data_IF_771040140915
#
_entry.id   IF_771040140915
#
_cell.length_a   1.000
_cell.length_b   1.000
_cell.length_c   1.000
_cell.angle_alpha   90.00
_cell.angle_beta   90.00
_cell.angle_gamma   90.00
#
_symmetry.space_group_name_H-M   'P 1'
#
loop_
_entity.id
_entity.type
_entity.pdbx_description
1 polymer ?
#
# COMPACT_ATOMS: atom_id res chain seq x y z
N UNK A 1 -9.49 0.88 -0.86
CA UNK A 1 -9.09 0.24 0.26
C UNK A 1 -7.93 0.88 1.03
N UNK A 2 -8.85 0.89 2.55
CA UNK A 2 -8.02 1.73 2.99
C UNK A 2 -9.15 1.66 4.39
N UNK A 3 -8.25 1.79 5.75
CA UNK A 3 -9.19 1.41 7.12
C UNK A 3 -9.98 2.84 7.45
N UNK A 4 -9.50 4.35 6.74
CA UNK A 4 -10.14 5.40 6.72
C UNK A 4 -11.09 5.95 6.08
N UNK A 5 -12.26 6.02 7.08
CA UNK A 5 -13.28 6.55 6.83
C UNK A 5 -14.05 7.97 6.09
N UNK A 6 -12.58 8.82 6.19
CA UNK A 6 -12.31 10.14 5.74
C UNK A 6 -12.89 10.23 4.42
N UNK A 7 -12.74 9.15 3.59
CA UNK A 7 -13.51 9.53 2.24
C UNK A 7 -14.42 8.45 1.58
N UNK A 8 -14.28 7.41 2.34
CA UNK A 8 -15.06 6.46 1.71
C UNK A 8 -16.55 7.60 1.52
N UNK A 9 -17.25 7.69 2.74
CA UNK A 9 -18.88 8.33 3.06
C UNK A 9 -18.52 9.21 1.38
N UNK A 10 -17.64 10.26 1.15
CA UNK A 10 -18.15 10.91 -0.02
C UNK A 10 -17.50 10.12 -1.40
N UNK A 11 -17.03 9.04 -1.73
CA UNK A 11 -16.78 8.35 -2.66
C UNK A 11 -18.18 7.90 -3.13
N UNK A 12 -18.62 6.96 -1.50
CA UNK A 12 -19.78 6.21 -2.08
C UNK A 12 -21.35 7.13 -2.45
N UNK A 13 -21.07 8.87 -2.19
CA UNK A 13 -21.71 9.48 -2.78
C UNK A 13 -21.94 10.07 -3.99
N UNK A 14 -21.06 9.94 -4.92
CA UNK A 14 -20.56 10.36 -6.06
C UNK A 14 -20.20 9.27 -6.91
N UNK A 15 -19.97 7.89 -6.26
CA UNK A 15 -19.82 7.03 -7.34
C UNK A 15 -19.81 5.85 -7.00
N UNK A 16 -20.22 4.48 -7.87
CA UNK A 16 -20.50 3.29 -7.23
C UNK A 16 -19.07 2.74 -6.62
N UNK A 17 -18.66 3.00 -5.63
CA UNK A 17 -17.63 2.99 -4.65
C UNK A 17 -18.05 1.98 -3.37
N UNK A 18 -16.74 0.97 -3.13
CA UNK A 18 -16.87 0.01 -1.63
C UNK A 18 -15.82 0.05 -1.30
N UNK A 19 -15.77 0.39 -0.36
CA UNK A 19 -14.45 0.47 0.67
C UNK A 19 -14.26 -1.25 0.96
N UNK A 20 -13.05 -1.52 0.68
CA UNK A 20 -13.07 -3.14 1.07
C UNK A 20 -11.87 -2.58 2.38
N UNK A 21 -11.95 -4.15 2.75
CA UNK A 21 -10.84 -4.45 4.02
C UNK A 21 -9.81 -5.54 3.82
N UNK A 22 -8.58 -5.64 4.27
CA UNK A 22 -8.04 -7.14 4.00
C UNK A 22 -8.78 -8.19 5.52
N UNK A 23 -9.39 -7.87 6.36
CA UNK A 23 -9.72 -8.60 7.85
C UNK A 23 -11.27 -8.64 7.77
N UNK A 24 -12.28 -8.03 7.31
CA UNK A 24 -13.43 -7.61 7.57
C UNK A 24 -14.07 -7.74 5.89
N UNK A 25 -15.27 -7.33 6.18
CA UNK A 25 -16.05 -7.71 4.99
C UNK A 25 -16.42 -5.97 5.11
N UNK A 26 -16.13 -5.56 3.23
CA UNK A 26 -16.30 -6.68 1.96
C UNK A 26 -14.63 -6.61 1.90
N UNK A 27 -14.11 -7.82 1.81
CA UNK A 27 -13.26 -8.59 1.62
C UNK A 27 -12.50 -8.52 0.58
N UNK A 28 -11.05 -7.40 0.43
CA UNK A 28 -9.75 -7.45 -0.73
C UNK A 28 -8.63 -7.64 -0.12
N UNK A 29 -8.10 -8.69 0.04
CA UNK A 29 -6.60 -9.45 -0.11
C UNK A 29 -5.88 -9.14 -1.65
N UNK A 30 -5.39 -8.23 -1.61
CA UNK A 30 -4.38 -7.55 -2.73
C UNK A 30 -3.05 -8.29 -3.03
N UNK A 31 -2.65 -9.41 -2.08
CA UNK A 31 -2.04 -9.91 -2.61
C UNK A 31 -2.07 -11.42 -3.64
N UNK A 32 -3.41 -12.02 -3.17
CA UNK A 32 -4.44 -13.08 -4.32
C UNK A 32 -5.35 -12.25 -4.59
N UNK A 33 -5.75 -11.19 -5.49
CA UNK A 33 -7.61 -10.70 -5.57
C UNK A 33 -7.87 -11.79 -6.58
N UNK A 34 -9.31 -12.51 -5.75
CA UNK A 34 -10.05 -13.43 -6.11
C UNK A 34 -11.01 -12.82 -7.60
N UNK A 35 -10.80 -14.08 -8.67
CA UNK A 35 -11.09 -13.54 -10.16
C UNK A 35 -12.19 -12.65 -10.14
N UNK A 36 -12.98 -12.77 -9.12
CA UNK A 36 -14.60 -11.86 -9.51
C UNK A 36 -13.96 -10.26 -9.72
N UNK A 37 -13.01 -9.92 -9.14
CA UNK A 37 -12.15 -8.42 -8.98
C UNK A 37 -11.87 -8.13 -10.18
N UNK A 38 -11.09 -8.97 -11.06
CA UNK A 38 -10.22 -8.82 -11.70
C UNK A 38 -10.79 -7.78 -13.14
N UNK A 39 -10.27 -7.35 -13.57
CA UNK A 39 -10.95 -6.22 -14.46
C UNK A 39 -12.09 -5.65 -14.35
N UNK A 40 -12.20 -4.87 -13.29
CA UNK A 40 -13.43 -4.99 -13.03
C UNK A 40 -13.70 -3.43 -13.01
N UNK A 41 -12.93 -2.33 -11.66
CA UNK A 41 -13.15 -1.18 -11.20
C UNK A 41 -12.57 -0.13 -12.50
N UNK A 42 -13.04 0.93 -12.66
CA UNK A 42 -12.87 2.01 -13.34
C UNK A 42 -11.45 2.95 -12.43
N UNK A 43 -12.00 2.57 -11.59
CA UNK A 43 -10.54 3.41 -10.18
C UNK A 43 -10.40 2.16 -8.97
N UNK A 44 -9.19 2.55 -8.00
CA UNK A 44 -8.95 1.75 -7.11
C UNK A 44 -8.16 2.99 -6.32
N UNK A 45 -8.54 3.17 -5.14
CA UNK A 45 -7.84 3.81 -4.46
C UNK A 45 -7.27 2.81 -2.93
N UNK A 46 -5.85 2.83 -3.19
CA UNK A 46 -5.04 2.76 -2.08
C UNK A 46 -4.19 3.15 -1.22
N UNK A 47 -4.30 3.66 -0.33
CA UNK A 47 -3.94 4.57 0.70
C UNK A 47 -3.49 3.94 1.81
N UNK A 48 -2.12 4.47 2.21
CA UNK A 48 -1.61 3.67 2.95
C UNK A 48 -1.84 2.17 3.53
N UNK A 49 -1.70 1.15 2.25
CA UNK A 49 -1.79 -0.19 2.03
C UNK A 49 -0.59 -1.00 1.82
N UNK A 50 0.25 -0.66 1.09
CA UNK A 50 1.49 -1.24 0.34
C UNK A 50 2.89 -1.50 1.24
N UNK A 51 2.73 -0.90 2.14
CA UNK A 51 4.17 -0.84 3.40
C UNK A 51 3.88 -2.04 4.07
N UNK A 52 2.42 -2.58 4.31
CA UNK A 52 2.02 -3.69 4.88
C UNK A 52 1.80 -5.18 4.37
N UNK A 53 2.06 -5.14 2.80
CA UNK A 53 1.88 -6.19 2.19
C UNK A 53 2.98 -6.84 2.44
N UNK A 54 3.36 -8.22 2.76
CA UNK A 54 4.33 -9.03 2.90
C UNK A 54 4.63 -9.76 1.19
N UNK A 55 5.81 -9.85 0.65
CA UNK A 55 6.47 -10.26 0.11
C UNK A 55 6.25 -8.93 -1.35
N UNK A 56 7.19 -9.45 -2.52
CA UNK A 56 7.63 -8.27 -3.48
C UNK A 56 6.23 -7.28 -4.04
N UNK A 57 7.03 -6.07 -3.58
CA UNK A 57 5.96 -5.13 -3.78
C UNK A 57 5.15 -5.31 -5.45
N UNK A 58 6.36 -5.34 -5.81
CA UNK A 58 5.95 -5.63 -7.65
C UNK A 58 4.41 -6.43 -7.64
N UNK A 59 4.61 -7.71 -7.25
CA UNK A 59 3.60 -8.54 -6.93
C UNK A 59 1.89 -7.86 -6.88
N UNK A 60 2.08 -6.88 -5.72
CA UNK A 60 0.79 -6.03 -5.07
C UNK A 60 0.52 -5.13 -6.07
N UNK A 61 1.44 -4.57 -6.85
CA UNK A 61 1.21 -3.86 -8.09
C UNK A 61 0.64 -4.02 -9.04
N UNK A 62 0.72 -5.19 -9.57
CA UNK A 62 0.49 -5.74 -10.60
C UNK A 62 -1.18 -6.51 -10.44
N UNK A 63 -0.83 -6.79 -9.07
CA UNK A 63 -2.40 -7.03 -8.87
C UNK A 63 -3.58 -6.23 -8.42
N UNK A 64 -2.85 -5.03 -7.99
CA UNK A 64 -3.48 -3.37 -8.24
C UNK A 64 -3.80 -3.28 -9.58
N UNK A 65 -3.44 -3.49 -10.63
CA UNK A 65 -3.40 -3.54 -12.32
C UNK A 65 -4.45 -4.07 -12.41
N UNK A 66 -4.43 -5.30 -12.24
CA UNK A 66 -5.12 -6.53 -12.53
C UNK A 66 -6.52 -6.24 -12.26
N UNK A 67 -6.67 -5.52 -10.94
CA UNK A 67 -8.05 -5.23 -11.30
C UNK A 67 -9.07 -4.21 -12.06
N UNK A 68 -8.36 -3.33 -12.45
CA UNK A 68 -8.17 -2.20 -13.27
C UNK A 68 -9.06 -2.53 -14.45
N UNK A 69 -10.17 -2.27 -14.98
CA UNK A 69 -10.33 -1.86 -16.83
C UNK A 69 -9.57 -1.49 -17.29
N UNK A 70 -8.83 -1.93 -18.66
CA UNK A 70 -8.16 -0.94 -19.38
C UNK A 70 -8.46 0.43 -18.93
N UNK A 71 -7.33 1.31 -19.24
CA UNK A 71 -7.35 2.92 -19.30
C UNK A 71 -7.87 3.45 -17.23
N UNK A 72 -8.21 2.33 -16.62
CA UNK A 72 -8.48 2.39 -15.10
C UNK A 72 -7.53 3.31 -14.41
N UNK A 73 -8.09 4.17 -13.11
CA UNK A 73 -7.43 4.98 -12.73
C UNK A 73 -6.99 3.87 -10.97
N UNK A 74 -5.70 4.13 -10.91
CA UNK A 74 -5.09 4.30 -9.33
C UNK A 74 -4.65 5.21 -9.26
N UNK A 75 -5.62 5.35 -8.02
CA UNK A 75 -5.02 6.49 -7.07
C UNK A 75 -4.42 5.43 -5.67
N UNK A 76 -2.97 6.42 -5.36
CA UNK A 76 -1.76 5.65 -4.25
C UNK A 76 -1.26 6.78 -3.79
N UNK A 77 -1.72 6.34 -2.26
CA UNK A 77 -0.46 7.16 -1.21
C UNK A 77 0.46 5.28 -0.50
N UNK A 78 1.49 6.31 -0.24
CA UNK A 78 2.28 5.06 1.14
C UNK A 78 3.56 6.01 1.65
N UNK A 79 4.51 5.60 2.18
CA UNK A 79 5.08 6.30 3.11
C UNK A 79 6.58 6.08 2.05
N UNK A 80 6.38 7.21 1.24
CA UNK A 80 8.05 7.11 0.30
C UNK A 80 8.88 8.63 0.81
N UNK A 81 10.23 8.26 0.71
CA UNK A 81 11.62 8.99 0.88
C UNK A 81 12.09 9.36 -0.53
N UNK A 82 13.41 10.05 -0.35
CA UNK A 82 13.89 10.84 -2.04
C UNK A 82 15.02 10.03 -1.46
N UNK A 83 15.40 8.85 -0.43
CA UNK A 83 16.30 7.82 -0.89
C UNK A 83 16.34 6.92 -2.23
N UNK A 84 17.38 6.63 -2.54
CA UNK A 84 18.19 5.90 -3.43
C UNK A 84 17.04 4.72 -3.64
N UNK A 85 16.83 4.07 -2.65
CA UNK A 85 16.40 2.14 -3.25
C UNK A 85 15.59 2.45 -1.67
N UNK A 86 14.15 1.67 -1.75
CA UNK A 86 13.30 0.87 -1.10
C UNK A 86 14.01 0.54 0.73
N UNK A 87 13.99 0.99 1.24
CA UNK A 87 14.40 0.35 2.51
C UNK A 87 13.59 -0.49 3.17
N UNK A 88 13.42 -1.86 3.31
CA UNK A 88 12.90 -3.25 3.73
C UNK A 88 13.59 -3.20 4.97
N UNK A 89 12.68 -3.33 6.54
CA UNK A 89 12.85 -3.26 7.29
C UNK A 89 13.13 -4.54 8.11
N UNK A 90 12.69 -5.41 6.53
CA UNK A 90 12.75 -6.89 7.76
C UNK A 90 13.15 -7.66 6.48
N UNK A 91 14.22 -7.92 5.88
CA UNK A 91 15.03 -8.60 5.06
C UNK A 91 14.89 -10.16 5.39
N UNK A 92 14.32 -10.89 3.42
CA UNK A 92 14.44 -11.88 4.22
C UNK A 92 13.24 -12.37 5.04
N UNK A 93 11.82 -12.08 5.18
CA UNK A 93 10.92 -12.20 5.71
C UNK A 93 10.32 -13.08 5.05
N UNK A 94 9.92 -13.98 5.61
CA UNK A 94 9.52 -15.64 5.30
C UNK A 94 8.19 -15.87 6.16
N UNK A 95 8.68 -16.59 7.24
CA UNK A 95 7.83 -17.04 8.11
C UNK A 95 7.93 -16.91 9.38
N UNK A 96 6.76 -15.45 10.07
CA UNK A 96 6.66 -14.77 11.19
C UNK A 96 6.31 -14.37 11.89
N UNK A 97 6.52 -13.94 13.12
CA UNK A 97 5.21 -13.53 14.19
C UNK A 97 5.28 -12.48 15.06
N UNK A 98 4.95 -12.11 16.07
CA UNK A 98 5.46 -11.07 16.72
C UNK A 98 5.10 -11.79 18.01
N UNK A 99 6.42 -11.62 19.20
CA UNK A 99 5.67 -11.89 20.12
C UNK A 99 5.90 -10.46 20.99
N UNK A 100 5.88 -10.60 22.30
CA UNK A 100 5.91 -9.64 23.31
C UNK A 100 4.80 -8.77 23.17
N UNK A 101 4.60 -7.58 24.22
CA UNK A 101 3.44 -6.67 23.98
C UNK A 101 3.87 -5.16 23.95
N UNK A 102 3.49 -4.30 23.88
CA UNK A 102 3.59 -2.46 24.24
C UNK A 102 5.08 -2.34 23.23
N UNK A 103 5.88 -2.03 24.12
CA UNK A 103 7.70 -1.46 23.66
C UNK A 103 8.01 -2.52 23.70
N UNK A 104 7.78 -4.31 24.10
CA UNK A 104 8.70 -5.01 24.02
C UNK A 104 8.42 -6.05 23.24
N UNK A 105 7.62 -5.47 21.79
CA UNK A 105 7.33 -6.52 20.93
C UNK A 105 8.54 -6.85 19.88
N UNK A 106 8.77 -8.27 19.30
CA UNK A 106 9.55 -8.89 18.94
C UNK A 106 8.71 -9.53 17.20
N UNK A 107 9.31 -8.42 16.58
CA UNK A 107 9.46 -9.75 15.05
C UNK A 107 10.17 -10.81 15.12
N UNK A 108 9.73 -12.27 15.28
CA UNK A 108 10.63 -13.15 14.73
C UNK A 108 10.29 -14.01 13.83
N UNK A 109 11.36 -14.04 13.02
CA UNK A 109 11.83 -14.40 11.07
C UNK A 109 11.90 -15.62 11.18
N UNK A 110 11.52 -16.92 10.44
CA UNK A 110 12.46 -18.01 10.03
C UNK A 110 12.49 -17.43 8.92
N UNK A 111 13.48 -17.24 7.74
CA UNK A 111 13.73 -16.94 6.65
C UNK A 111 13.79 -18.24 5.57
N UNK A 112 13.94 -18.53 4.29
CA UNK A 112 13.46 -19.59 3.63
C UNK A 112 14.76 -20.66 4.07
N UNK A 113 15.86 -20.31 4.46
CA UNK A 113 17.05 -20.98 4.47
C UNK A 113 16.89 -21.71 5.77
N UNK A 114 15.75 -21.05 6.46
CA UNK A 114 15.77 -22.06 8.17
C UNK A 114 16.69 -20.88 9.08
N UNK A 115 17.03 -19.87 8.94
CA UNK A 115 17.47 -19.14 9.82
C UNK A 115 16.81 -18.47 10.36
N UNK A 116 16.81 -18.22 11.86
CA UNK A 116 16.08 -17.44 12.57
C UNK A 116 16.79 -15.99 12.57
N UNK A 117 15.83 -15.20 12.51
CA UNK A 117 16.24 -13.62 12.55
C UNK A 117 15.36 -12.88 13.39
N UNK A 118 15.57 -11.62 14.50
CA UNK A 118 14.57 -11.30 15.50
C UNK A 118 14.91 -9.53 15.22
N UNK A 119 14.12 -9.08 15.50
CA UNK A 119 14.10 -7.62 15.28
C UNK A 119 13.43 -7.00 15.99
N UNK A 120 14.05 -5.83 16.94
CA UNK A 120 12.83 -4.92 17.72
C UNK A 120 12.75 -3.35 16.96
N UNK A 121 12.18 -2.43 17.44
CA UNK A 121 11.94 -1.07 17.17
C UNK A 121 10.56 -1.21 15.93
N UNK A 122 9.86 -2.12 16.05
CA UNK A 122 8.99 -2.44 15.30
C UNK A 122 7.97 -1.18 15.06
N UNK A 123 7.66 -0.50 13.44
CA UNK A 123 6.93 0.70 13.38
C UNK A 123 5.57 0.20 13.01
N UNK A 124 4.74 0.34 13.80
CA UNK A 124 3.07 0.14 13.82
C UNK A 124 2.00 1.38 13.16
N UNK A 125 1.37 1.06 12.23
CA UNK A 125 0.70 2.03 11.54
C UNK A 125 -0.81 1.98 12.46
N UNK A 126 -1.84 2.78 12.86
CA UNK A 126 -2.91 2.52 13.21
C UNK A 126 -3.35 2.09 14.61
N UNK A 127 -4.16 2.14 15.40
CA UNK A 127 -4.51 1.87 17.03
C UNK A 127 -3.50 0.91 17.24
N UNK A 128 -4.57 0.09 18.80
CA UNK A 128 -3.48 -1.13 18.99
C UNK A 128 -3.98 -2.37 18.23
N UNK A 129 -2.92 -3.07 18.22
CA UNK A 129 -2.74 -4.66 17.12
C UNK A 129 -2.60 -4.62 15.65
N UNK A 130 -2.35 -2.95 15.42
CA UNK A 130 -2.87 -2.71 14.08
C UNK A 130 -1.37 -2.92 13.14
N UNK A 131 -1.32 -2.61 12.09
CA UNK A 131 -0.40 -2.61 10.72
C UNK A 131 1.06 -2.62 10.97
N UNK A 132 2.12 -3.57 10.98
CA UNK A 132 3.19 -3.38 10.50
C UNK A 132 3.51 -2.75 9.69
N UNK A 133 4.59 -1.82 9.69
CA UNK A 133 5.28 -0.99 8.72
C UNK A 133 6.34 -2.14 8.10
N UNK A 134 6.09 -2.60 7.06
CA UNK A 134 7.34 -3.78 6.45
C UNK A 134 8.62 -2.59 5.60
N UNK A 135 7.90 -1.89 5.24
CA UNK A 135 8.82 -1.18 4.42
C UNK A 135 8.51 0.51 4.08
N UNK A 136 9.90 1.55 3.89
CA UNK A 136 9.09 2.75 3.17
C UNK A 136 10.09 2.50 1.92
N UNK A 137 9.02 3.15 1.18
CA UNK A 137 9.67 3.10 -0.48
C UNK A 137 10.05 4.28 -0.69
N UNK A 138 11.57 4.12 -2.07
CA UNK A 138 12.26 5.34 -2.84
C UNK A 138 10.96 5.41 -3.81
N UNK A 139 10.85 6.80 -3.85
CA UNK A 139 10.14 7.36 -5.05
C UNK A 139 10.57 6.68 -6.60
N UNK A 140 11.67 7.06 -7.08
CA UNK A 140 12.03 5.97 -7.96
C UNK A 140 12.28 4.62 -8.54
N UNK A 141 11.96 3.96 -6.91
CA UNK A 141 11.49 2.62 -7.32
C UNK A 141 9.77 2.94 -7.66
N UNK A 142 8.66 3.27 -6.69
CA UNK A 142 7.69 3.02 -7.02
C UNK A 142 7.37 3.34 -8.65
N UNK A 143 7.47 4.70 -9.27
CA UNK A 143 7.66 5.24 -10.16
C UNK A 143 7.87 3.74 -11.22
N UNK A 144 8.94 3.17 -11.06
CA UNK A 144 9.89 2.13 -12.26
C UNK A 144 8.66 0.72 -11.92
N UNK A 145 8.34 0.67 -10.85
CA UNK A 145 8.01 -0.92 -10.68
C UNK A 145 6.42 -0.76 -10.77
N UNK A 146 5.81 0.40 -10.81
CA UNK A 146 3.96 0.74 -11.70
C UNK A 146 4.58 0.82 -13.30
N UNK A 147 5.61 1.85 -13.70
CA UNK A 147 5.77 1.27 -15.35
C UNK A 147 6.30 -0.55 -16.12
N UNK A 148 6.77 -1.16 -14.74
CA UNK A 148 7.18 -2.43 -15.23
C UNK A 148 5.56 -3.23 -15.15
N UNK A 149 5.24 -3.00 -14.70
CA UNK A 149 3.72 -3.64 -14.61
C UNK A 149 2.48 -3.36 -15.11
N UNK A 150 3.11 -2.25 -16.20
CA UNK A 150 2.11 -1.76 -17.36
C UNK A 150 1.35 -0.60 -16.80
N UNK A 151 1.59 -0.05 -15.89
CA UNK A 151 1.11 1.27 -15.46
C UNK A 151 1.39 2.54 -16.82
N UNK A 152 1.07 2.98 -16.92
CA UNK A 152 0.97 4.31 -17.52
C UNK A 152 0.33 5.66 -17.10
N UNK A 153 0.95 6.94 -17.97
CA UNK A 153 0.71 8.17 -16.91
C UNK A 153 0.94 8.76 -15.60
N UNK A 154 2.10 7.70 -15.23
CA UNK A 154 2.48 8.05 -13.81
C UNK A 154 2.59 9.16 -13.15
N UNK A 155 2.02 9.67 -12.17
CA UNK A 155 2.28 11.31 -12.05
C UNK A 155 2.02 11.76 -10.43
N UNK A 156 3.03 12.04 -10.04
CA UNK A 156 2.91 12.44 -8.38
C UNK A 156 1.86 14.03 -8.31
N UNK A 157 1.52 14.51 -7.31
CA UNK A 157 1.19 15.05 -7.25
C UNK A 157 0.86 16.62 -5.79
N UNK A 158 2.05 16.85 -6.18
CA UNK A 158 2.67 17.76 -5.44
C UNK A 158 1.95 18.98 -5.21
N UNK A 159 0.82 19.53 -6.19
CA UNK A 159 0.56 20.75 -6.46
C UNK A 159 -0.54 21.07 -4.99
N UNK A 160 -0.25 21.92 -4.27
CA UNK A 160 -1.51 22.58 -3.21
C UNK A 160 -2.44 22.94 -3.88
N UNK A 161 -3.84 22.94 -3.13
CA UNK A 161 -4.61 23.64 -3.85
C UNK A 161 -5.79 23.82 -2.64
N UNK A 162 -5.31 24.86 -1.83
CA UNK A 162 -6.32 24.69 -0.97
C UNK A 162 -7.44 25.31 -0.34
N UNK A 163 -8.22 26.23 -1.85
CA UNK A 163 -9.32 25.99 -1.95
C UNK A 163 -10.01 25.07 -1.93
N UNK A 164 -9.62 23.71 -2.08
CA UNK A 164 -9.92 22.49 -2.16
C UNK A 164 -9.90 21.79 -0.92
N UNK A 165 -9.23 22.52 -0.02
CA UNK A 165 -8.51 21.87 1.35
C UNK A 165 -7.48 20.62 0.95
N UNK A 166 -6.70 20.86 -0.08
CA UNK A 166 -5.36 20.15 -0.18
C UNK A 166 -4.14 20.94 -0.34
N UNK A 167 -3.93 20.86 1.15
CA UNK A 167 -2.27 20.98 1.80
C UNK A 167 -1.54 19.98 2.47
N UNK A 168 -0.43 20.03 1.89
CA UNK A 168 0.41 18.93 1.92
C UNK A 168 1.74 19.80 3.67
N UNK A 169 1.33 18.96 4.60
CA UNK A 169 2.12 19.29 5.27
C UNK A 169 4.11 18.80 5.27
N UNK A 170 3.82 17.80 4.91
CA UNK A 170 5.00 17.14 4.44
C UNK A 170 4.94 16.72 2.71
N UNK A 171 6.16 16.70 2.11
CA UNK A 171 6.72 16.57 0.77
C UNK A 171 6.16 14.80 0.75
N UNK A 172 6.60 14.09 1.71
CA UNK A 172 6.66 12.91 1.67
C UNK A 172 5.48 12.20 1.73
N UNK A 173 4.89 10.61 1.33
CA UNK A 173 3.61 10.54 1.01
C UNK A 173 2.93 11.69 0.26
N UNK A 174 3.06 11.54 -0.78
CA UNK A 174 2.07 12.49 -1.59
C UNK A 174 1.78 12.08 -2.89
N UNK A 175 0.12 12.39 -3.09
CA UNK A 175 -0.58 11.08 -3.80
C UNK A 175 0.06 10.85 -5.02
N UNK A 176 -0.12 9.55 -6.00
CA UNK A 176 0.67 9.21 -7.35
C UNK A 176 -0.65 8.32 -7.47
N UNK A 177 -0.90 8.77 -8.60
CA UNK A 177 -2.10 8.73 -9.96
C UNK A 177 -1.32 8.17 -11.27
N UNK A 178 -1.83 6.76 -11.40
CA UNK A 178 -1.04 5.60 -12.30
C UNK A 178 -2.55 5.22 -13.60
N UNK A 179 -2.80 5.02 -14.97
CA UNK A 179 -3.44 4.41 -15.33
C UNK A 179 -3.01 3.14 -15.51
N UNK A 180 -4.12 2.43 -15.68
CA UNK A 180 -3.55 0.77 -16.41
C UNK A 180 -3.77 1.03 -17.70
N UNK A 181 -2.52 0.59 -18.21
CA UNK A 181 -2.38 0.62 -19.46
C UNK A 181 -2.31 -0.65 -20.63
#
# INVERSE_FOLDING_TARGET
>A
MSDADVYAAALERTFNYTNTFFHMQPVLDIRAPAQQHLGRYDFVVSSDVLEHVDGPCVNALRNLRALLKPGGLLALTVPYGFHDTTIEHFPELHEYRIEGEGANRVLVNITQSGVEQRFSDLCFHGGDGSTLELRIYAYADLERWLADVGFVDIKLHSNEHPQWGIIHQDPLGLPITARAG
#
